data_IF_377685636059
#
_entry.id   IF_377685636059
#
_cell.length_a   1.000
_cell.length_b   1.000
_cell.length_c   1.000
_cell.angle_alpha   90.00
_cell.angle_beta   90.00
_cell.angle_gamma   90.00
#
_symmetry.space_group_name_H-M   'P 1'
#
loop_
_entity.id
_entity.type
_entity.pdbx_description
1 polymer ?
#
# COMPACT_ATOMS: atom_id res chain seq x y z
N UNK A 1 -1.46 33.69 17.30
CA UNK A 1 -1.62 32.34 17.24
C UNK A 1 -3.18 32.22 17.22
N UNK A 2 -3.89 32.09 15.70
CA UNK A 2 -5.10 31.62 16.20
C UNK A 2 -5.44 30.19 16.21
N UNK A 3 -5.68 29.35 17.32
CA UNK A 3 -5.37 28.14 17.28
C UNK A 3 -6.97 27.83 16.40
N UNK A 4 -7.07 26.69 15.27
CA UNK A 4 -8.39 26.16 14.77
C UNK A 4 -9.08 25.92 15.56
N UNK A 5 -10.06 26.40 15.63
CA UNK A 5 -11.33 26.15 16.34
C UNK A 5 -11.77 24.55 16.37
N UNK A 6 -11.45 24.41 15.21
CA UNK A 6 -12.16 22.80 14.23
C UNK A 6 -11.16 21.61 14.09
N UNK A 7 -10.34 21.51 14.96
CA UNK A 7 -9.46 20.88 14.81
C UNK A 7 -9.49 19.14 16.38
N UNK A 8 -10.36 19.79 17.44
CA UNK A 8 -9.97 18.94 18.11
C UNK A 8 -10.77 17.49 17.96
N UNK A 9 -11.98 17.80 17.42
CA UNK A 9 -12.77 16.77 17.52
C UNK A 9 -13.13 16.26 16.46
N UNK A 10 -13.73 15.12 15.88
CA UNK A 10 -14.13 14.02 14.83
C UNK A 10 -15.04 14.51 14.26
N UNK A 11 -15.95 14.78 15.21
CA UNK A 11 -17.42 15.31 15.01
C UNK A 11 -17.72 16.86 14.30
N UNK A 12 -16.76 17.55 14.74
CA UNK A 12 -16.80 19.03 14.51
C UNK A 12 -16.37 19.44 12.85
N UNK A 13 -17.25 19.60 11.91
CA UNK A 13 -17.11 20.30 10.07
C UNK A 13 -16.52 21.49 10.55
N UNK A 14 -15.24 21.59 9.55
CA UNK A 14 -15.26 23.01 9.55
C UNK A 14 -16.10 24.03 8.74
N UNK A 15 -15.62 25.26 8.46
CA UNK A 15 -16.54 26.52 7.55
C UNK A 15 -16.55 26.05 6.23
N UNK A 16 -15.24 24.98 6.16
CA UNK A 16 -15.21 25.09 4.46
C UNK A 16 -16.36 23.43 4.23
N UNK A 17 -16.61 22.81 5.16
CA UNK A 17 -17.25 20.99 4.59
C UNK A 17 -16.11 20.29 5.43
N UNK A 18 -14.91 20.35 6.01
CA UNK A 18 -14.03 19.46 6.20
C UNK A 18 -13.50 19.11 7.44
N UNK A 19 -13.91 17.94 7.48
CA UNK A 19 -13.30 16.96 9.25
C UNK A 19 -11.68 16.80 9.29
N UNK A 20 -11.32 17.71 9.86
CA UNK A 20 -9.38 17.91 10.03
C UNK A 20 -9.03 16.40 10.85
N UNK A 21 -9.64 15.81 11.46
CA UNK A 21 -9.47 14.79 12.29
C UNK A 21 -9.58 13.70 11.13
N UNK A 22 -10.27 13.19 10.40
CA UNK A 22 -10.18 12.16 9.24
C UNK A 22 -8.73 12.98 8.45
N UNK A 23 -8.68 14.17 7.73
CA UNK A 23 -7.28 14.39 7.51
C UNK A 23 -6.10 13.94 8.21
N UNK A 24 -5.91 14.18 9.28
CA UNK A 24 -4.80 14.21 9.82
C UNK A 24 -4.71 13.05 9.80
N UNK A 25 -5.37 11.55 10.41
CA UNK A 25 -5.61 10.18 10.07
C UNK A 25 -5.26 9.84 8.59
N UNK A 26 -5.67 10.70 7.44
CA UNK A 26 -4.71 10.77 5.95
C UNK A 26 -3.33 10.76 6.24
N UNK A 27 -3.10 12.00 6.64
CA UNK A 27 -1.33 12.54 6.21
C UNK A 27 -0.81 11.42 7.67
N UNK A 28 -1.57 10.52 8.76
CA UNK A 28 -0.82 9.27 9.28
C UNK A 28 -0.55 8.18 8.27
N UNK A 29 -1.05 8.30 7.53
CA UNK A 29 -0.90 7.08 6.36
C UNK A 29 0.43 7.36 5.61
N UNK A 30 0.00 8.52 5.01
CA UNK A 30 1.96 9.04 4.41
C UNK A 30 2.86 8.67 5.08
N UNK A 31 3.11 9.00 6.83
CA UNK A 31 4.11 8.55 7.07
C UNK A 31 4.44 7.17 7.30
N UNK A 32 3.38 6.52 7.06
CA UNK A 32 3.99 4.73 6.90
C UNK A 32 4.76 4.45 5.93
N UNK A 33 5.34 3.40 5.89
CA UNK A 33 6.59 2.96 4.69
C UNK A 33 5.70 2.70 3.37
N UNK A 34 6.16 2.66 2.29
CA UNK A 34 5.10 2.24 1.58
C UNK A 34 5.21 1.34 0.92
N UNK A 35 3.87 0.82 0.35
CA UNK A 35 3.58 -0.39 -0.04
C UNK A 35 2.77 -0.46 -1.38
N UNK A 36 2.92 -1.71 -2.06
CA UNK A 36 2.32 -1.38 -3.53
C UNK A 36 1.70 -2.15 -3.25
N UNK A 37 0.52 -2.47 -4.30
CA UNK A 37 -0.07 -3.60 -5.30
C UNK A 37 -0.93 -3.64 -6.29
N UNK A 38 -0.71 -5.46 -7.12
CA UNK A 38 -1.03 -5.14 -8.17
C UNK A 38 -1.72 -6.27 -8.14
N UNK A 39 -2.54 -6.22 -9.56
CA UNK A 39 -3.59 -7.92 -9.72
C UNK A 39 -3.35 -7.95 -11.40
N UNK A 40 -3.63 -9.28 -11.45
CA UNK A 40 -3.74 -9.71 -13.24
C UNK A 40 -4.98 -10.47 -13.02
N UNK A 41 -4.72 -11.08 -14.19
CA UNK A 41 -6.57 -12.31 -13.95
C UNK A 41 -5.95 -13.50 -13.39
N UNK A 42 -5.33 -13.77 -13.15
CA UNK A 42 -4.59 -14.99 -11.92
C UNK A 42 -3.93 -14.67 -10.65
N UNK A 43 -3.42 -13.45 -10.47
CA UNK A 43 -2.88 -13.16 -9.49
C UNK A 43 -3.11 -11.77 -8.74
N UNK A 44 -3.24 -11.64 -7.53
CA UNK A 44 -3.10 -10.54 -6.94
C UNK A 44 -1.81 -10.50 -6.12
N UNK A 45 -0.79 -9.37 -5.93
CA UNK A 45 0.19 -8.91 -5.05
C UNK A 45 0.65 -7.74 -4.40
N UNK A 46 1.20 -8.17 -3.57
CA UNK A 46 1.19 -6.67 -2.52
C UNK A 46 2.89 -6.88 -2.12
N UNK A 47 3.90 -5.64 -2.60
CA UNK A 47 4.89 -5.10 -2.31
C UNK A 47 5.56 -4.19 -0.97
N UNK A 48 6.15 -4.61 -0.10
CA UNK A 48 5.91 -3.55 0.92
C UNK A 48 7.99 -3.12 1.68
N UNK A 49 7.92 -2.39 1.38
CA UNK A 49 8.76 -1.66 2.24
C UNK A 49 8.99 -1.94 3.46
N UNK A 50 9.60 -2.27 4.46
CA UNK A 50 10.15 -2.50 5.57
C UNK A 50 11.08 -1.87 6.07
N UNK A 51 10.82 -1.07 7.29
CA UNK A 51 11.61 -0.26 7.82
C UNK A 51 12.09 -0.62 8.84
N UNK A 52 13.62 0.02 9.60
CA UNK A 52 14.22 -0.68 10.55
C UNK A 52 14.68 0.67 11.19
N UNK A 53 14.30 0.51 12.63
CA UNK A 53 14.74 1.73 13.58
C UNK A 53 15.79 2.05 13.61
N UNK A 54 16.91 1.24 13.17
CA UNK A 54 17.82 0.87 13.40
C UNK A 54 19.13 -0.50 13.67
N UNK A 55 20.37 -0.41 13.22
CA UNK A 55 21.22 -2.15 13.35
C UNK A 55 21.01 -2.67 13.97
N UNK A 56 20.91 -2.81 15.28
CA UNK A 56 20.40 -3.39 16.04
C UNK A 56 18.78 -3.99 16.14
N UNK A 57 17.29 -3.74 15.54
CA UNK A 57 16.16 -3.56 15.51
C UNK A 57 15.87 -4.46 14.27
N UNK A 58 15.26 -5.37 14.62
CA UNK A 58 14.34 -5.82 13.60
C UNK A 58 13.63 -5.17 12.80
N UNK A 59 13.48 -5.33 11.76
CA UNK A 59 12.41 -4.83 10.45
C UNK A 59 10.92 -5.06 10.81
N UNK A 60 10.44 -4.15 10.85
CA UNK A 60 8.95 -3.96 11.63
C UNK A 60 7.80 -4.87 10.23
N UNK A 61 7.16 -6.11 10.55
CA UNK A 61 6.15 -6.60 9.52
C UNK A 61 5.29 -5.78 9.19
N UNK A 62 4.77 -5.75 7.93
CA UNK A 62 3.79 -4.81 7.55
C UNK A 62 2.83 -5.64 6.24
N UNK A 63 2.96 -7.16 6.45
CA UNK A 63 1.92 -7.39 5.78
C UNK A 63 1.22 -8.82 6.89
N UNK A 64 -0.07 -8.95 6.50
CA UNK A 64 -0.54 -9.72 7.65
C UNK A 64 -1.35 -10.80 6.86
N UNK A 65 -1.73 -12.30 7.47
CA UNK A 65 -2.24 -13.13 6.83
C UNK A 65 -3.64 -12.34 7.65
N UNK A 66 -5.03 -12.60 6.69
CA UNK A 66 -6.37 -12.43 7.44
C UNK A 66 -7.02 -13.72 7.37
N UNK A 67 -6.94 -14.55 5.97
CA UNK A 67 -7.50 -15.75 5.46
C UNK A 67 -6.57 -16.34 4.38
N UNK A 68 -6.78 -17.80 4.20
CA UNK A 68 -6.25 -18.44 3.45
C UNK A 68 -6.26 -17.30 1.70
N UNK A 69 -7.54 -17.30 1.29
CA UNK A 69 -7.29 -16.46 0.66
C UNK A 69 -7.12 -14.96 0.80
N UNK A 70 -7.02 -14.71 1.41
CA UNK A 70 -6.90 -12.80 1.96
C UNK A 70 -5.70 -12.22 2.42
N UNK A 71 -4.47 -11.46 1.71
CA UNK A 71 -3.58 -11.12 2.78
C UNK A 71 -3.99 -9.08 2.39
N UNK A 72 -3.17 -8.75 3.71
CA UNK A 72 -2.99 -7.16 3.68
C UNK A 72 -1.95 -6.57 3.60
N UNK A 73 -1.47 -5.38 3.04
CA UNK A 73 -0.29 -4.84 3.79
C UNK A 73 -1.07 -3.15 4.29
N UNK A 74 -0.34 -2.66 5.38
CA UNK A 74 -0.27 -1.96 5.94
C UNK A 74 0.50 -0.64 5.80
N UNK A 75 -0.35 0.49 5.61
CA UNK A 75 0.38 2.18 6.32
C UNK A 75 -0.06 2.56 7.12
N UNK A 76 0.82 3.50 7.97
CA UNK A 76 0.34 4.41 9.21
C UNK A 76 0.55 3.50 10.56
N UNK A 77 -0.49 3.50 11.52
CA UNK A 77 -0.77 3.65 12.69
C UNK A 77 -0.66 1.87 13.03
N UNK A 78 0.25 1.13 13.43
CA UNK A 78 0.71 -0.61 13.50
C UNK A 78 -0.52 -0.98 14.49
N UNK A 79 -0.91 0.02 15.38
CA UNK A 79 -1.43 -0.35 16.64
C UNK A 79 -3.02 -0.79 15.74
N UNK A 80 -3.35 0.61 15.29
CA UNK A 80 -4.66 0.14 14.52
C UNK A 80 -4.68 -0.95 13.99
N UNK A 81 -3.74 -0.81 12.83
CA UNK A 81 -3.85 -2.08 12.05
C UNK A 81 -4.06 -3.33 12.62
N UNK A 82 -3.58 -3.48 13.57
CA UNK A 82 -4.05 -4.53 14.53
C UNK A 82 -5.05 -5.06 14.91
N UNK A 83 -5.41 -3.83 15.22
CA UNK A 83 -7.42 -3.75 15.83
C UNK A 83 -7.80 -4.01 14.74
N UNK A 84 -7.84 -3.37 13.73
CA UNK A 84 -8.62 -4.06 11.97
C UNK A 84 -8.58 -5.44 11.44
N UNK A 85 -7.02 -5.67 11.22
CA UNK A 85 -6.78 -7.21 10.85
C UNK A 85 -7.48 -7.94 11.82
N UNK A 86 -7.49 -7.88 13.19
CA UNK A 86 -8.44 -8.92 14.17
C UNK A 86 -9.91 -8.83 13.85
N UNK A 87 -10.29 -7.83 13.85
CA UNK A 87 -11.42 -7.59 13.06
C UNK A 87 -11.95 -8.55 12.39
N UNK A 88 -11.09 -8.53 10.99
CA UNK A 88 -11.19 -8.55 9.68
C UNK A 88 -10.62 -10.32 9.53
N UNK A 89 -10.35 -11.04 10.39
CA UNK A 89 -9.78 -12.50 10.54
C UNK A 89 -11.05 -12.91 11.52
N UNK A 90 -11.84 -11.91 12.14
CA UNK A 90 -13.13 -12.40 13.36
C UNK A 90 -14.02 -12.75 12.08
N UNK A 91 -14.31 -11.42 11.25
CA UNK A 91 -15.20 -11.65 10.14
C UNK A 91 -15.04 -12.97 9.21
N UNK A 92 -14.12 -13.10 8.42
CA UNK A 92 -13.51 -14.39 7.79
C UNK A 92 -14.23 -15.58 8.36
N UNK A 93 -13.47 -15.75 9.59
CA UNK A 93 -13.91 -17.01 10.20
C UNK A 93 -15.32 -17.18 10.41
N UNK A 94 -15.79 -16.18 10.91
CA UNK A 94 -17.35 -15.83 10.83
C UNK A 94 -17.90 -16.48 10.05
N UNK A 95 -17.81 -16.09 8.48
CA UNK A 95 -17.84 -16.48 7.23
C UNK A 95 -18.45 -17.84 6.95
N UNK A 96 -16.73 -18.26 7.45
CA UNK A 96 -16.76 -20.10 7.46
C UNK A 96 -17.45 -20.58 8.45
N UNK A 97 -17.45 -20.64 10.06
CA UNK A 97 -18.70 -20.92 10.63
C UNK A 97 -19.73 -20.90 9.75
N UNK A 98 -20.56 -19.88 9.53
CA UNK A 98 -21.84 -19.79 9.17
C UNK A 98 -22.12 -20.79 8.27
N UNK A 99 -21.58 -20.43 7.00
CA UNK A 99 -21.82 -20.22 5.66
C UNK A 99 -20.95 -21.18 4.72
N UNK A 100 -20.30 -21.78 5.33
CA UNK A 100 -19.84 -23.13 5.54
C UNK A 100 -18.40 -22.42 3.72
N UNK A 101 -18.03 -21.09 3.61
CA UNK A 101 -17.58 -20.88 2.43
C UNK A 101 -16.48 -19.15 3.02
N UNK A 102 -15.41 -19.15 2.02
CA UNK A 102 -14.48 -18.39 2.28
C UNK A 102 -15.62 -16.52 1.94
N UNK A 103 -14.88 -15.69 2.59
CA UNK A 103 -15.68 -14.56 3.08
C UNK A 103 -15.73 -14.02 1.33
N UNK A 104 -16.57 -12.82 0.48
CA UNK A 104 -15.70 -12.39 -0.54
C UNK A 104 -15.21 -10.86 -0.04
N UNK A 105 -14.04 -10.98 -1.03
CA UNK A 105 -12.78 -9.86 -0.67
C UNK A 105 -13.71 -8.30 -0.31
N UNK A 106 -14.47 -8.12 -1.20
CA UNK A 106 -15.03 -7.19 -1.41
C UNK A 106 -16.17 -6.59 -0.27
N UNK A 107 -17.00 -7.62 0.33
CA UNK A 107 -17.57 -7.74 1.66
C UNK A 107 -17.13 -7.51 2.59
N UNK A 108 -15.83 -8.03 2.92
CA UNK A 108 -14.45 -7.78 3.56
C UNK A 108 -14.03 -6.54 4.03
N UNK A 109 -13.86 -5.82 2.49
CA UNK A 109 -13.33 -4.53 2.97
C UNK A 109 -14.50 -3.63 3.17
N UNK A 110 -15.80 -3.79 2.66
CA UNK A 110 -17.26 -2.46 2.84
C UNK A 110 -17.21 -2.78 4.57
N UNK A 111 -16.99 -4.01 5.10
CA UNK A 111 -17.48 -4.07 6.80
C UNK A 111 -16.42 -3.47 7.60
N UNK A 112 -15.28 -3.62 6.95
CA UNK A 112 -13.98 -3.18 7.49
C UNK A 112 -14.30 -0.82 7.32
N UNK A 113 -14.65 -0.92 5.86
CA UNK A 113 -15.15 0.52 5.75
C UNK A 113 -15.83 1.17 7.12
N UNK A 114 -16.93 0.31 6.77
CA UNK A 114 -18.50 0.82 7.85
C UNK A 114 -18.00 1.00 9.24
N UNK A 115 -17.10 -0.21 9.63
CA UNK A 115 -16.38 -0.14 10.73
C UNK A 115 -15.68 1.16 11.56
N UNK A 116 -14.92 1.46 10.43
CA UNK A 116 -13.76 2.77 10.17
C UNK A 116 -14.92 3.84 10.15
N UNK A 117 -16.18 3.95 9.88
CA UNK A 117 -16.77 5.05 9.77
C UNK A 117 -17.47 5.43 10.79
N UNK A 118 -17.92 4.75 12.01
CA UNK A 118 -18.07 4.71 12.68
C UNK A 118 -17.56 5.57 13.85
N UNK A 119 -16.02 5.37 13.58
CA UNK A 119 -15.08 6.15 14.49
C UNK A 119 -14.79 7.49 13.49
N UNK A 120 -15.42 7.90 12.92
CA UNK A 120 -15.62 9.52 12.07
C UNK A 120 -16.89 10.22 12.93
N UNK A 121 -17.79 9.61 12.92
CA UNK A 121 -18.98 10.10 13.63
C UNK A 121 -19.42 9.80 14.61
N UNK A 122 -18.62 9.06 16.09
CA UNK A 122 -18.92 9.05 17.20
C UNK A 122 -18.13 9.98 18.32
N UNK A 123 -18.58 11.17 18.72
CA UNK A 123 -17.95 11.52 19.87
C UNK A 123 -16.92 10.83 20.86
N UNK A 124 -16.16 11.01 21.25
CA UNK A 124 -14.78 10.65 21.83
C UNK A 124 -14.11 9.53 21.17
N UNK A 125 -14.55 8.92 19.98
CA UNK A 125 -13.69 8.19 19.35
C UNK A 125 -12.33 9.38 18.58
N UNK A 126 -12.05 8.55 18.14
CA UNK A 126 -10.86 9.01 16.83
C UNK A 126 -10.35 7.95 15.66
N UNK A 127 -11.01 8.61 14.43
CA UNK A 127 -10.92 7.73 12.86
C UNK A 127 -9.13 7.50 13.25
N UNK A 128 -9.18 5.70 12.66
CA UNK A 128 -7.91 4.89 12.85
C UNK A 128 -7.00 5.71 11.98
N UNK A 129 -5.79 5.76 12.27
CA UNK A 129 -4.51 6.21 11.41
C UNK A 129 -3.66 5.38 10.36
N UNK A 130 -4.57 4.63 9.66
CA UNK A 130 -4.21 3.61 8.82
C UNK A 130 -4.67 3.42 7.47
N UNK A 131 -4.22 2.80 6.87
CA UNK A 131 -4.41 2.93 5.43
C UNK A 131 -4.30 1.11 4.92
N UNK A 132 -4.99 -0.02 4.38
CA UNK A 132 -4.82 -1.02 3.77
C UNK A 132 -4.76 -0.82 2.11
N UNK A 133 -3.67 -2.00 1.61
CA UNK A 133 -4.12 -2.38 0.65
C UNK A 133 -4.38 -4.16 0.86
N UNK A 134 -5.29 -4.48 0.57
CA UNK A 134 -5.98 -5.63 0.74
C UNK A 134 -6.13 -6.48 -0.65
N UNK A 135 -5.60 -7.83 -0.71
CA UNK A 135 -5.52 -8.69 -2.00
C UNK A 135 -6.19 -9.80 -1.89
N UNK A 136 -7.00 -9.97 -2.14
CA UNK A 136 -7.22 -11.84 -2.02
C UNK A 136 -7.94 -12.23 -3.83
N UNK A 137 -8.50 -13.70 -3.59
CA UNK A 137 -8.96 -14.24 -4.72
C UNK A 137 -10.13 -15.06 -4.35
N UNK A 138 -11.65 -14.54 -4.81
CA UNK A 138 -12.66 -14.68 -4.77
C UNK A 138 -13.17 -15.48 -6.15
N UNK A 139 -14.51 -16.10 -6.17
CA UNK A 139 -15.01 -16.59 -7.51
C UNK A 139 -14.95 -15.36 -8.43
N UNK A 140 -15.01 -14.46 -8.47
CA UNK A 140 -14.66 -13.32 -9.14
C UNK A 140 -13.21 -13.18 -9.97
N UNK A 141 -12.51 -14.03 -9.01
CA UNK A 141 -10.79 -13.84 -9.63
C UNK A 141 -10.01 -13.05 -8.83
N UNK A 142 -8.90 -12.70 -8.91
CA UNK A 142 -8.41 -11.81 -8.07
C UNK A 142 -8.69 -10.08 -7.82
N UNK A 143 -8.42 -9.82 -7.19
CA UNK A 143 -9.14 -8.31 -6.50
C UNK A 143 -7.87 -7.66 -5.60
N UNK A 144 -7.60 -6.40 -5.60
CA UNK A 144 -6.71 -5.44 -5.17
C UNK A 144 -7.81 -4.42 -4.21
N UNK A 145 -7.73 -3.94 -3.15
CA UNK A 145 -8.83 -2.67 -2.60
C UNK A 145 -7.52 -2.06 -2.32
N UNK A 146 -8.17 -1.01 -2.24
CA UNK A 146 -7.76 0.36 -0.71
C UNK A 146 -8.55 0.38 0.26
N UNK A 147 -8.30 0.25 1.03
CA UNK A 147 -9.11 0.61 2.53
C UNK A 147 -8.11 2.02 3.47
N UNK A 148 -9.24 3.42 3.15
CA UNK A 148 -8.94 4.35 3.75
C UNK A 148 -9.46 4.67 4.77
N UNK A 149 -8.52 5.83 6.01
CA UNK A 149 -9.14 5.84 7.22
C UNK A 149 -10.73 6.60 7.11
N UNK A 150 -10.90 7.16 5.92
CA UNK A 150 -11.91 8.10 6.36
C UNK A 150 -13.24 6.95 5.56
N UNK A 151 -13.37 5.92 5.96
CA UNK A 151 -14.06 4.79 5.76
C UNK A 151 -14.74 4.63 4.12
N UNK A 152 -13.42 5.22 3.32
CA UNK A 152 -13.88 4.76 2.13
C UNK A 152 -12.93 3.63 2.05
N UNK A 153 -13.76 2.75 0.72
CA UNK A 153 -12.55 1.80 -0.04
C UNK A 153 -13.13 1.97 -1.81
N UNK A 154 -11.91 1.20 -2.38
CA UNK A 154 -12.18 1.36 -3.24
C UNK A 154 -11.43 -0.51 -3.91
N UNK A 155 -11.88 -0.54 -5.56
CA UNK A 155 -10.88 -1.86 -6.04
C UNK A 155 -10.17 -0.72 -7.16
N UNK A 156 -9.08 -1.71 -7.62
CA UNK A 156 -7.93 -0.73 -8.27
C UNK A 156 -7.43 -2.19 -8.84
N UNK A 157 -6.71 -1.60 -10.03
CA UNK A 157 -6.03 -2.70 -11.12
C UNK A 157 -4.76 -2.53 -10.22
N UNK A 158 -4.08 -1.15 -10.11
CA UNK A 158 -3.08 -1.16 -9.06
C UNK A 158 -3.01 0.06 -8.13
N UNK A 159 -2.20 0.05 -7.25
CA UNK A 159 -2.24 0.95 -5.84
C UNK A 159 -1.05 0.94 -5.27
N UNK A 160 -0.74 2.34 -4.74
CA UNK A 160 0.69 2.65 -3.98
C UNK A 160 -0.10 3.24 -2.78
N UNK A 161 0.23 2.83 -1.60
CA UNK A 161 -0.05 3.71 -0.15
C UNK A 161 1.44 3.99 1.00
N UNK A 162 1.34 5.04 1.74
CA UNK A 162 2.55 5.18 2.39
C UNK A 162 3.52 6.19 1.77
N UNK A 163 4.63 6.41 2.48
CA UNK A 163 5.41 7.59 2.02
C UNK A 163 6.17 7.60 0.56
N UNK A 164 6.08 8.85 0.29
CA UNK A 164 6.62 8.75 -1.46
C UNK A 164 5.38 7.68 -2.52
N UNK A 165 4.26 7.58 -2.28
CA UNK A 165 3.95 6.69 -2.81
C UNK A 165 3.36 7.31 -4.13
N UNK A 166 3.13 8.59 -4.30
CA UNK A 166 3.07 9.32 -5.53
C UNK A 166 4.21 8.32 -6.69
N UNK A 167 5.67 8.82 -6.45
CA UNK A 167 6.36 8.13 -7.74
C UNK A 167 6.06 6.57 -8.01
N UNK A 168 5.41 5.88 -6.77
CA UNK A 168 5.29 4.36 -7.22
C UNK A 168 3.66 4.61 -8.08
N UNK A 169 2.68 5.69 -7.70
CA UNK A 169 1.66 5.63 -9.08
C UNK A 169 1.66 6.26 -10.11
N UNK A 170 2.97 7.23 -10.52
CA UNK A 170 3.06 7.20 -11.72
C UNK A 170 3.76 6.50 -12.40
N UNK A 171 4.15 5.57 -11.91
CA UNK A 171 5.21 4.10 -12.44
C UNK A 171 3.71 3.39 -12.81
N UNK A 172 3.12 3.16 -12.31
CA UNK A 172 1.80 2.13 -12.36
C UNK A 172 0.61 2.85 -13.46
N UNK A 173 0.41 4.25 -13.28
CA UNK A 173 -0.06 4.37 -14.47
C UNK A 173 0.59 4.57 -15.84
N UNK A 174 1.81 4.28 -15.92
CA UNK A 174 1.98 4.15 -17.33
C UNK A 174 2.41 2.65 -17.93
N UNK A 175 1.73 1.88 -16.66
CA UNK A 175 1.90 -0.09 -17.21
C UNK A 175 0.80 -0.85 -16.84
N UNK A 176 0.04 -0.02 -15.88
CA UNK A 176 -1.16 -1.15 -15.65
C UNK A 176 -2.17 -1.53 -16.81
N UNK A 177 -2.03 -1.04 -18.29
CA UNK A 177 -2.59 -1.95 -18.96
C UNK A 177 -2.32 -3.32 -19.06
N UNK A 178 -1.04 -2.95 -18.97
CA UNK A 178 -0.21 -4.56 -19.42
C UNK A 178 -0.58 -5.95 -18.25
N UNK A 179 -0.80 -5.56 -17.09
CA UNK A 179 -0.48 -6.50 -15.96
C UNK A 179 -1.86 -7.08 -16.04
N UNK A 180 -2.81 -6.99 -16.99
CA UNK A 180 -3.98 -7.77 -16.97
C UNK A 180 -2.94 -9.42 -17.33
N UNK A 181 -2.60 -8.89 -18.18
CA UNK A 181 -1.73 -10.75 -18.81
C UNK A 181 -0.44 -10.88 -18.34
N UNK A 182 0.02 -10.07 -17.43
CA UNK A 182 1.02 -10.47 -16.83
C UNK A 182 1.27 -12.01 -16.09
N UNK A 183 2.38 -12.63 -16.59
CA UNK A 183 2.54 -13.83 -15.21
C UNK A 183 2.82 -13.32 -13.76
N UNK A 184 3.06 -14.39 -13.23
CA UNK A 184 3.41 -13.44 -11.74
C UNK A 184 4.97 -12.98 -11.38
N UNK A 185 6.01 -13.33 -12.65
CA UNK A 185 7.37 -12.91 -12.10
C UNK A 185 7.55 -11.82 -12.96
N UNK A 186 6.23 -11.42 -14.19
CA UNK A 186 6.55 -9.52 -14.59
C UNK A 186 5.86 -9.17 -13.79
N UNK A 187 4.64 -9.48 -13.02
CA UNK A 187 3.41 -8.48 -12.26
C UNK A 187 4.39 -8.24 -10.65
N UNK A 188 5.71 -8.83 -10.01
CA UNK A 188 6.24 -8.83 -9.27
C UNK A 188 7.35 -8.23 -10.01
N UNK A 189 7.99 -8.19 -10.65
CA UNK A 189 9.09 -7.42 -11.26
C UNK A 189 8.47 -5.46 -11.44
N UNK A 190 7.32 -5.55 -12.39
CA UNK A 190 6.47 -4.05 -12.26
C UNK A 190 6.23 -3.76 -10.71
N UNK A 191 5.87 -4.39 -9.87
CA UNK A 191 5.52 -4.34 -8.28
C UNK A 191 7.20 -3.59 -7.98
N UNK A 192 8.25 -4.31 -7.94
CA UNK A 192 9.49 -4.15 -7.62
C UNK A 192 10.31 -2.91 -8.28
N UNK A 193 9.83 -2.45 -9.52
CA UNK A 193 10.12 -1.39 -9.80
C UNK A 193 9.49 -0.16 -9.48
N UNK A 194 7.89 -0.58 -9.72
CA UNK A 194 6.81 0.88 -8.61
C UNK A 194 7.20 1.06 -7.19
N UNK A 195 7.87 0.36 -6.53
CA UNK A 195 8.27 0.17 -5.20
C UNK A 195 9.81 1.22 -5.16
N UNK A 196 10.41 0.47 -5.85
CA UNK A 196 11.64 1.39 -6.26
C UNK A 196 12.06 3.07 -6.28
N UNK A 197 10.74 2.99 -7.41
CA UNK A 197 10.59 4.22 -7.30
C UNK A 197 10.09 5.57 -5.88
N UNK A 198 9.79 4.74 -4.74
CA UNK A 198 9.68 5.34 -3.48
C UNK A 198 10.66 5.26 -2.72
N UNK A 199 11.88 4.71 -3.36
CA UNK A 199 13.27 4.81 -2.29
C UNK A 199 13.44 6.46 -2.22
N UNK A 200 14.96 6.48 -1.67
CA UNK A 200 15.29 7.99 -1.79
C UNK A 200 16.43 7.45 -2.32
N UNK A 201 17.69 8.58 -3.52
CA UNK A 201 18.53 7.81 -4.10
C UNK A 201 19.34 7.36 -3.66
N UNK A 202 19.92 7.04 -2.58
CA UNK A 202 20.87 6.24 -1.97
C UNK A 202 20.78 4.89 -1.39
N UNK A 203 18.87 4.56 -1.93
CA UNK A 203 18.72 3.52 -1.37
C UNK A 203 18.09 2.41 -2.32
N UNK A 204 18.17 1.02 -1.94
CA UNK A 204 18.01 -0.30 -2.91
C UNK A 204 16.94 -0.72 -2.05
N UNK A 205 16.65 -1.52 -2.71
CA UNK A 205 15.47 -2.77 -2.56
C UNK A 205 16.90 -3.85 -1.95
N UNK A 206 16.28 -4.45 -0.97
CA UNK A 206 17.13 -5.59 -1.10
C UNK A 206 16.14 -6.84 0.21
N UNK A 207 17.04 -8.22 0.16
CA UNK A 207 16.17 -9.03 0.93
C UNK A 207 15.73 -9.07 2.52
N UNK A 208 16.29 -7.91 3.13
CA UNK A 208 15.48 -7.63 4.49
C UNK A 208 14.93 -6.29 4.77
N UNK A 209 14.86 -5.60 3.87
CA UNK A 209 13.86 -4.43 3.52
C UNK A 209 12.57 -4.67 2.60
N UNK A 210 12.53 -5.54 2.04
CA UNK A 210 11.53 -6.27 0.65
C UNK A 210 10.99 -7.06 1.72
N UNK A 211 9.35 -6.98 0.89
CA UNK A 211 8.31 -8.43 1.38
C UNK A 211 7.35 -8.34 0.32
N UNK A 212 7.26 -9.46 -0.05
CA UNK A 212 6.43 -9.94 -1.21
C UNK A 212 5.15 -10.67 -0.92
N UNK A 213 4.13 -9.87 -0.81
CA UNK A 213 2.85 -11.35 -0.58
C UNK A 213 1.81 -11.74 -1.83
N UNK A 214 1.87 -12.96 -2.20
CA UNK A 214 1.20 -13.27 -2.81
C UNK A 214 -0.38 -13.80 -2.71
N UNK A 215 -1.14 -13.57 -3.45
CA UNK A 215 -2.50 -14.77 -3.97
C UNK A 215 -2.81 -14.96 -5.49
N UNK A 216 -2.81 -16.36 -5.60
CA UNK A 216 -2.78 -16.98 -6.50
C UNK A 216 -2.04 -17.84 -6.86
N UNK A 217 -2.13 -18.94 -8.33
CA UNK A 217 -1.24 -19.76 -8.41
C UNK A 217 0.61 -19.67 -8.43
N UNK A 218 1.10 -20.85 -7.45
CA UNK A 218 2.06 -21.27 -7.62
C UNK A 218 3.40 -20.42 -8.95
N UNK A 219 4.71 -19.70 -7.68
CA UNK A 219 5.26 -19.60 -9.27
C UNK A 219 6.41 -20.56 -9.34
N UNK A 220 6.86 -20.93 -10.53
CA UNK A 220 7.99 -21.70 -11.05
C UNK A 220 8.82 -21.91 -10.21
N UNK A 221 8.99 -20.26 -9.35
CA UNK A 221 10.31 -20.37 -7.90
C UNK A 221 9.88 -21.00 -6.67
N UNK A 222 8.24 -21.18 -6.75
CA UNK A 222 7.81 -22.16 -5.36
C UNK A 222 7.51 -23.04 -5.40
N UNK A 223 7.87 -24.03 -5.08
CA UNK A 223 7.57 -25.25 -4.20
C UNK A 223 6.89 -25.88 -2.80
N UNK A 224 6.02 -26.61 -3.50
CA UNK A 224 4.92 -26.93 -2.32
C UNK A 224 4.00 -25.91 -2.35
N UNK A 225 4.06 -24.95 -2.65
CA UNK A 225 2.18 -24.08 -2.62
C UNK A 225 0.79 -24.79 -3.38
N UNK A 226 -0.28 -25.19 -2.31
CA UNK A 226 -1.32 -25.67 -3.38
C UNK A 226 -2.02 -24.89 -4.48
N UNK A 227 -2.41 -25.89 -5.56
CA UNK A 227 -3.16 -25.38 -6.73
C UNK A 227 -4.43 -24.02 -6.37
N UNK A 228 -4.95 -24.24 -4.82
CA UNK A 228 -5.84 -23.00 -4.61
C UNK A 228 -5.34 -21.61 -4.64
N UNK A 229 -3.60 -21.86 -4.12
CA UNK A 229 -2.67 -20.24 -4.39
C UNK A 229 -3.00 -19.61 -2.60
N UNK A 230 -3.07 -20.63 -1.71
CA UNK A 230 -3.42 -19.48 -0.71
C UNK A 230 -2.21 -18.02 -0.27
N UNK A 231 -2.78 -17.12 0.32
CA UNK A 231 -1.85 -16.19 0.64
C UNK A 231 -0.53 -16.44 1.22
N UNK A 232 0.33 -15.78 0.40
CA UNK A 232 1.95 -16.43 0.99
C UNK A 232 2.57 -15.29 1.11
N UNK A 233 3.61 -15.31 2.19
CA UNK A 233 4.16 -13.64 2.04
C UNK A 233 6.22 -14.59 2.07
N UNK A 234 6.63 -14.18 1.43
CA UNK A 234 7.85 -13.82 0.48
C UNK A 234 8.90 -12.74 1.20
N UNK A 235 10.22 -13.50 2.16
CA UNK A 235 10.76 -12.87 2.96
C UNK A 235 12.12 -13.70 2.67
N UNK A 236 13.35 -12.66 2.87
CA UNK A 236 14.49 -13.37 2.85
C UNK A 236 15.59 -13.57 1.67
N UNK A 237 15.98 -14.91 1.74
CA UNK A 237 16.65 -15.46 0.42
C UNK A 237 15.25 -15.86 -0.78
N UNK A 238 14.68 -16.41 0.00
CA UNK A 238 13.20 -16.17 -1.56
C UNK A 238 12.74 -15.22 -2.40
N UNK A 239 13.31 -14.23 -1.91
CA UNK A 239 13.42 -12.96 -2.94
C UNK A 239 14.16 -12.69 -3.85
N UNK A 240 15.35 -13.19 -3.53
CA UNK A 240 16.61 -12.78 -3.79
C UNK A 240 16.91 -13.27 -6.02
N UNK A 241 16.01 -14.46 -6.38
CA UNK A 241 15.49 -14.54 -7.44
C UNK A 241 14.68 -13.29 -8.22
N UNK A 242 13.64 -12.63 -7.36
CA UNK A 242 13.04 -11.95 -7.93
C UNK A 242 13.54 -10.36 -8.11
N UNK A 243 14.40 -9.95 -7.24
CA UNK A 243 15.53 -8.81 -6.93
C UNK A 243 16.37 -8.85 -8.58
N UNK A 244 16.78 -10.44 -8.61
CA UNK A 244 18.00 -10.35 -9.70
C UNK A 244 17.51 -9.94 -10.97
N UNK A 245 15.78 -9.75 -11.08
CA UNK A 245 15.06 -9.92 -12.62
C UNK A 245 14.68 -8.27 -12.57
N UNK A 246 15.26 -7.66 -11.85
CA UNK A 246 15.25 -6.39 -11.60
C UNK A 246 16.27 -5.56 -12.66
N UNK A 247 15.39 -4.52 -13.66
CA UNK A 247 16.33 -3.56 -14.33
C UNK A 247 17.20 -2.86 -13.72
N UNK A 248 18.21 -2.50 -14.17
CA UNK A 248 19.19 -1.49 -13.27
C UNK A 248 18.31 -0.06 -13.78
N UNK A 249 18.31 1.26 -12.67
CA UNK A 249 17.71 2.42 -12.90
C UNK A 249 18.58 2.94 -14.33
N UNK A 250 18.05 3.26 -15.31
CA UNK A 250 18.85 4.38 -16.04
C UNK A 250 18.91 5.77 -15.50
N UNK A 251 20.11 6.32 -14.85
CA UNK A 251 20.30 7.46 -14.18
C UNK A 251 20.18 8.36 -15.46
N UNK A 252 19.50 8.89 -15.76
CA UNK A 252 19.07 10.32 -16.26
C UNK A 252 19.98 11.17 -15.49
N UNK A 253 21.01 11.21 -16.46
CA UNK A 253 21.92 12.66 -16.03
C UNK A 253 21.13 13.62 -15.79
N UNK A 254 21.45 15.02 -14.46
CA UNK A 254 20.71 15.97 -14.70
C UNK A 254 20.72 16.81 -16.05
N UNK A 255 19.38 17.23 -16.50
CA UNK A 255 19.38 17.99 -17.62
C UNK A 255 20.42 19.13 -16.96
N UNK A 256 21.44 19.46 -17.71
CA UNK A 256 22.47 20.56 -17.79
C UNK A 256 21.19 21.82 -17.38
N UNK A 257 20.96 22.61 -16.17
CA UNK A 257 20.89 23.51 -15.83
C UNK A 257 21.19 24.46 -16.80
N UNK A 258 20.04 25.47 -17.59
CA UNK A 258 19.80 26.44 -18.49
C UNK A 258 20.99 27.68 -17.73
N UNK A 259 22.30 27.54 -19.10
CA UNK A 259 23.61 28.65 -18.25
C UNK A 259 22.67 30.23 -18.06
N UNK A 260 23.11 30.47 -16.78
CA UNK A 260 22.38 32.13 -16.37
C UNK A 260 22.86 32.77 -17.58
N UNK A 261 22.42 33.50 -18.15
CA UNK A 261 22.53 34.33 -19.18
C UNK A 261 22.76 35.82 -18.49
N UNK A 262 24.10 36.08 -18.31
CA UNK A 262 24.15 37.63 -17.24
C UNK A 262 23.22 38.65 -17.31
N UNK A 263 22.77 39.47 -16.45
CA UNK A 263 22.43 40.80 -16.60
C UNK A 263 23.45 41.10 -17.27
N UNK A 264 23.39 42.11 -18.13
CA UNK A 264 24.33 43.32 -19.04
C UNK A 264 23.80 44.91 -18.23
N UNK A 265 24.36 44.72 -17.41
CA UNK A 265 24.00 45.77 -16.65
C UNK A 265 23.44 47.05 -17.92
N UNK A 266 22.66 47.42 -17.98
CA UNK A 266 21.90 48.80 -19.15
C UNK A 266 22.25 50.34 -18.20
N UNK A 267 23.43 50.81 -17.84
CA UNK A 267 23.25 52.35 -17.39
C UNK A 267 22.94 53.09 -18.07
N UNK A 268 22.16 53.66 -17.31
CA UNK A 268 21.33 54.98 -18.17
C UNK A 268 22.47 56.10 -17.63
N UNK A 269 22.36 56.95 -18.77
CA UNK A 269 23.45 57.82 -18.95
C UNK A 269 22.52 59.04 -18.64
N UNK A 270 22.76 60.30 -18.26
CA UNK A 270 22.03 61.20 -17.71
C UNK A 270 21.29 62.04 -18.56
#
# INVERSE_FOLDING_TARGET
MFRNTYDSDNTVFSPQGRLHQVEYALEAVKQGSAAVGLRSKTHSILLALKRSTGELASYQQKMFRIDDHIGIAIAGLTSDARVLSNFMRQQAMSSKMVFNRPVPVNRLVSTVADKAQVNTQEYGRRPYGVGFLVIGQDQSGPHLYEFSPSGNSYEYYAMSIGARSQSAKTYLEKHYESFADCNLEDLIRHGLHALRETLQQDKELNINNTSIGIVGPASEHENGVPPTGPFRILEGEKIDAFLGTMIAKETEAPAAAPAATGDEDVQMAE
#
